data_IF_616709600914
#
_entry.id   IF_616709600914
#
_cell.length_a   1.000
_cell.length_b   1.000
_cell.length_c   1.000
_cell.angle_alpha   90.00
_cell.angle_beta   90.00
_cell.angle_gamma   90.00
#
_symmetry.space_group_name_H-M   'P 1'
#
loop_
_entity.id
_entity.type
_entity.pdbx_description
1 polymer ?
#
# COMPACT_ATOMS: atom_id res chain seq x y z
N UNK A 1 -10.40 -14.05 4.03
CA UNK A 1 -9.76 -12.87 4.25
C UNK A 1 -8.88 -12.69 5.29
N UNK A 2 -7.48 -12.23 5.32
CA UNK A 2 -7.12 -12.25 6.62
C UNK A 2 -6.84 -10.95 6.55
N UNK A 3 -7.10 -10.37 8.31
CA UNK A 3 -6.92 -9.05 8.38
C UNK A 3 -5.47 -8.28 8.70
N UNK A 4 -4.65 -7.58 8.05
CA UNK A 4 -3.90 -6.68 8.36
C UNK A 4 -3.53 -5.53 8.42
N UNK A 5 -2.45 -4.59 8.90
CA UNK A 5 -2.78 -3.23 8.63
C UNK A 5 -1.26 -2.72 8.70
N UNK A 6 -0.75 -1.28 7.97
CA UNK A 6 0.36 -1.02 7.96
C UNK A 6 1.28 -0.58 9.34
N UNK A 7 2.36 -1.18 9.11
CA UNK A 7 3.54 -0.63 10.34
C UNK A 7 3.80 0.55 10.82
N UNK A 8 3.95 1.30 9.99
CA UNK A 8 4.02 2.72 10.05
C UNK A 8 4.04 3.93 11.02
N UNK A 9 2.75 3.69 11.11
CA UNK A 9 2.26 4.94 12.12
C UNK A 9 2.77 4.10 13.46
N UNK A 10 2.56 3.15 14.35
CA UNK A 10 3.66 2.26 15.10
C UNK A 10 5.22 2.72 14.92
N UNK A 11 5.80 2.12 14.10
CA UNK A 11 7.35 1.66 13.88
C UNK A 11 8.00 3.41 13.85
N UNK A 12 7.54 4.28 13.25
CA UNK A 12 7.92 5.92 13.30
C UNK A 12 7.84 6.25 14.84
N UNK A 13 7.29 5.56 15.75
CA UNK A 13 7.19 5.48 17.10
C UNK A 13 7.74 5.37 17.93
N UNK A 14 7.50 3.38 17.84
CA UNK A 14 8.28 2.71 18.85
C UNK A 14 9.03 1.83 18.21
N UNK A 15 9.34 1.87 17.01
CA UNK A 15 10.35 0.98 15.80
C UNK A 15 9.62 -0.70 15.73
N UNK A 16 10.28 -0.82 14.61
CA UNK A 16 9.49 -1.78 14.22
C UNK A 16 9.50 -3.37 15.12
N UNK A 17 9.95 -3.61 15.81
CA UNK A 17 9.74 -4.91 16.90
C UNK A 17 8.95 -4.60 17.60
N UNK A 18 8.52 -3.27 17.63
CA UNK A 18 7.64 -2.95 18.89
C UNK A 18 6.23 -3.02 18.27
N UNK A 19 5.98 -2.30 16.98
CA UNK A 19 4.74 -2.43 15.85
C UNK A 19 4.24 -3.51 15.41
N UNK A 20 5.44 -4.79 15.35
CA UNK A 20 5.33 -6.12 15.23
C UNK A 20 4.18 -6.87 16.47
N UNK A 21 4.64 -6.84 17.51
CA UNK A 21 4.39 -7.40 19.06
C UNK A 21 2.92 -6.52 19.19
N UNK A 22 3.05 -5.37 18.94
CA UNK A 22 1.68 -4.71 19.30
C UNK A 22 0.71 -5.09 18.45
N UNK A 23 0.91 -5.15 17.04
CA UNK A 23 -0.35 -5.55 16.30
C UNK A 23 -0.70 -7.32 16.39
N UNK A 24 0.12 -7.72 16.75
CA UNK A 24 -0.46 -9.24 17.24
C UNK A 24 -0.87 -9.69 18.34
N UNK A 25 -0.58 -8.45 19.49
CA UNK A 25 -1.43 -8.29 20.68
C UNK A 25 -2.78 -7.75 20.54
N UNK A 26 -2.75 -6.80 19.39
CA UNK A 26 -4.26 -6.47 18.86
C UNK A 26 -4.87 -7.54 18.53
N UNK A 27 -4.75 -8.33 17.64
CA UNK A 27 -5.33 -9.63 17.26
C UNK A 27 -5.70 -9.70 15.71
N UNK A 28 -4.14 -9.03 15.07
CA UNK A 28 -4.37 -8.87 13.69
C UNK A 28 -3.70 -10.12 13.01
N UNK A 29 -4.30 -10.71 11.78
CA UNK A 29 -3.48 -12.96 11.12
C UNK A 29 -2.32 -11.69 10.79
N UNK A 30 -1.62 -10.34 10.24
CA UNK A 30 -0.87 -9.96 9.61
C UNK A 30 -0.41 -8.49 9.63
N UNK A 31 0.77 -7.99 9.29
CA UNK A 31 1.22 -6.57 9.07
C UNK A 31 1.70 -6.27 7.32
N UNK A 32 1.68 -5.41 7.07
CA UNK A 32 2.48 -4.36 6.33
C UNK A 32 3.17 -3.72 6.43
N UNK A 33 4.35 -4.23 6.15
CA UNK A 33 5.94 -3.79 6.26
C UNK A 33 5.79 -2.06 5.72
N UNK A 34 5.82 -1.12 7.09
CA UNK A 34 6.03 -0.04 5.93
C UNK A 34 7.46 0.61 5.59
N UNK A 35 7.83 0.42 4.69
CA UNK A 35 9.71 0.77 4.29
C UNK A 35 9.63 2.45 4.23
N UNK A 36 8.21 3.08 4.05
CA UNK A 36 8.34 4.79 4.25
C UNK A 36 8.08 5.47 5.40
N UNK A 37 7.90 4.32 6.24
CA UNK A 37 8.33 4.93 7.49
C UNK A 37 9.75 5.24 8.43
N UNK A 38 10.61 4.69 7.30
CA UNK A 38 12.58 4.85 7.13
C UNK A 38 12.81 5.95 6.78
N UNK A 39 14.11 6.79 7.20
CA UNK A 39 14.59 7.51 6.34
C UNK A 39 15.42 6.93 5.40
N UNK A 40 15.74 7.82 4.08
CA UNK A 40 16.36 7.75 3.24
C UNK A 40 17.70 7.30 3.31
N UNK A 41 18.26 7.63 4.61
CA UNK A 41 20.06 6.90 4.85
C UNK A 41 19.67 5.81 5.83
N UNK A 42 18.64 5.05 6.28
CA UNK A 42 18.29 4.29 6.88
C UNK A 42 19.23 3.08 6.53
N UNK A 43 20.09 2.24 7.61
CA UNK A 43 20.56 0.81 7.52
C UNK A 43 19.91 -0.35 6.55
N UNK A 44 18.04 0.18 6.61
CA UNK A 44 17.73 -0.73 5.96
C UNK A 44 17.30 -0.92 4.28
N UNK A 45 17.99 -0.03 4.10
CA UNK A 45 18.19 0.18 2.51
C UNK A 45 19.40 -0.27 2.38
N UNK A 46 20.78 -0.65 3.00
CA UNK A 46 21.81 -1.30 2.77
C UNK A 46 21.47 -2.73 2.09
N UNK A 47 22.45 -3.39 1.71
CA UNK A 47 23.11 -4.69 1.69
C UNK A 47 23.13 -5.84 3.07
N UNK A 48 23.28 -4.85 4.17
CA UNK A 48 23.61 -5.62 5.11
C UNK A 48 22.69 -5.83 5.98
N UNK A 49 21.36 -5.73 5.75
CA UNK A 49 20.03 -5.51 6.46
C UNK A 49 19.66 -6.71 6.67
N UNK A 50 20.16 -7.62 6.09
CA UNK A 50 19.12 -9.42 5.60
C UNK A 50 18.82 -9.97 7.39
N UNK A 51 20.11 -9.51 8.14
CA UNK A 51 19.72 -10.30 9.17
C UNK A 51 18.44 -10.12 10.24
N UNK A 52 18.75 -8.44 9.81
CA UNK A 52 17.88 -7.70 10.66
C UNK A 52 16.26 -8.43 10.39
N UNK A 53 16.48 -8.68 9.11
CA UNK A 53 14.82 -8.77 8.36
C UNK A 53 14.50 -10.10 8.81
N UNK A 54 15.66 -10.84 8.99
CA UNK A 54 15.49 -12.54 9.44
C UNK A 54 14.75 -12.42 10.32
N UNK A 55 15.77 -11.62 11.34
CA UNK A 55 14.96 -11.59 13.40
C UNK A 55 13.41 -11.30 13.24
N UNK A 56 13.52 -10.02 12.80
CA UNK A 56 11.70 -9.64 12.49
C UNK A 56 10.94 -10.60 11.84
N UNK A 57 11.55 -11.57 11.57
CA UNK A 57 10.39 -12.10 10.75
C UNK A 57 10.29 -13.62 11.78
N UNK A 58 11.42 -13.84 12.28
CA UNK A 58 11.51 -14.79 13.30
C UNK A 58 10.40 -14.33 14.90
N UNK A 59 10.55 -13.00 14.72
CA UNK A 59 9.97 -12.33 16.02
C UNK A 59 8.13 -12.52 15.38
N UNK A 60 8.00 -12.16 14.07
CA UNK A 60 6.41 -12.32 14.23
C UNK A 60 6.04 -13.61 14.13
N UNK A 61 6.89 -14.26 13.68
CA UNK A 61 6.57 -16.17 13.96
C UNK A 61 6.62 -16.13 15.25
N UNK A 62 7.17 -16.08 15.92
CA UNK A 62 7.12 -16.22 17.60
C UNK A 62 6.00 -15.63 17.76
N UNK A 63 5.17 -14.42 17.90
CA UNK A 63 4.10 -14.09 18.15
C UNK A 63 2.77 -14.43 16.91
N UNK A 64 3.03 -14.95 16.17
CA UNK A 64 1.85 -16.08 15.70
C UNK A 64 1.06 -15.00 14.24
N UNK A 65 1.95 -13.77 13.77
CA UNK A 65 1.70 -12.72 12.98
C UNK A 65 2.26 -12.85 11.61
N UNK A 66 2.12 -12.34 10.93
CA UNK A 66 2.82 -13.12 9.47
C UNK A 66 3.21 -11.33 8.90
N UNK A 67 4.40 -11.21 8.31
CA UNK A 67 4.05 -10.18 6.61
C UNK A 67 3.31 -10.55 5.81
N UNK A 68 2.08 -9.91 5.36
CA UNK A 68 1.21 -10.02 4.13
C UNK A 68 2.23 -9.57 3.11
N UNK A 69 2.47 -8.26 3.10
CA UNK A 69 2.11 -7.22 2.64
C UNK A 69 3.40 -6.17 2.69
N UNK A 70 4.16 -5.48 2.37
CA UNK A 70 5.08 -4.27 2.30
C UNK A 70 4.52 -3.44 1.37
N UNK A 71 4.59 -2.33 1.73
CA UNK A 71 4.94 -0.46 1.44
C UNK A 71 6.12 -0.24 1.21
N UNK A 72 6.69 -0.01 -0.47
CA UNK A 72 8.04 0.40 -0.79
C UNK A 72 7.99 1.65 -0.21
N UNK A 73 9.32 2.48 -0.54
CA UNK A 73 9.49 3.67 -0.10
C UNK A 73 8.63 4.69 -1.16
N UNK A 74 8.13 5.89 -1.15
CA UNK A 74 7.79 6.51 -1.83
C UNK A 74 8.62 8.24 -1.87
N UNK A 75 8.39 8.76 -2.85
CA UNK A 75 7.96 8.83 -4.34
C UNK A 75 8.64 7.82 -4.88
N UNK A 76 8.56 7.13 -6.11
CA UNK A 76 9.13 6.13 -7.13
C UNK A 76 10.00 6.69 -7.90
N UNK A 77 9.92 8.10 -8.06
CA UNK A 77 11.03 9.05 -8.73
C UNK A 77 10.57 10.78 -8.34
N UNK A 78 11.41 11.73 -8.79
CA UNK A 78 11.14 13.05 -8.88
C UNK A 78 11.79 13.85 -9.61
N UNK A 79 12.11 13.32 -10.84
CA UNK A 79 12.37 13.90 -12.24
C UNK A 79 13.75 14.23 -12.40
N UNK A 80 14.41 13.74 -11.36
CA UNK A 80 16.15 13.92 -11.17
C UNK A 80 16.91 12.47 -11.14
N UNK A 81 17.38 12.28 -12.51
CA UNK A 81 18.10 11.02 -12.63
C UNK A 81 19.05 10.60 -11.97
N UNK A 82 19.60 11.31 -10.97
CA UNK A 82 20.54 10.64 -10.09
C UNK A 82 20.28 10.66 -8.41
N UNK A 83 19.07 11.48 -8.28
CA UNK A 83 17.95 10.91 -6.97
C UNK A 83 17.09 9.67 -7.52
N UNK A 84 16.78 9.44 -8.80
CA UNK A 84 16.02 8.61 -9.12
C UNK A 84 16.48 7.45 -8.96
N UNK A 85 17.83 6.87 -9.10
CA UNK A 85 18.45 6.39 -9.30
C UNK A 85 19.17 5.28 -7.95
N UNK A 86 18.96 6.26 -7.06
CA UNK A 86 18.83 6.56 -5.82
C UNK A 86 17.55 5.63 -4.92
N UNK A 87 16.39 6.14 -5.38
CA UNK A 87 14.89 5.88 -5.11
C UNK A 87 14.71 4.70 -5.43
N UNK A 88 15.02 4.00 -7.08
CA UNK A 88 15.01 2.70 -7.53
C UNK A 88 16.20 1.89 -6.47
N UNK A 89 17.43 1.80 -6.68
CA UNK A 89 18.10 1.13 -5.78
C UNK A 89 17.28 0.82 -3.88
N UNK A 90 16.65 1.82 -3.53
CA UNK A 90 15.82 1.33 -2.25
C UNK A 90 14.61 0.83 -2.59
N UNK A 91 13.97 1.24 -3.67
CA UNK A 91 12.48 0.30 -3.72
C UNK A 91 13.29 -1.44 -4.04
N UNK A 92 14.26 -1.60 -4.98
CA UNK A 92 14.66 -2.94 -5.01
C UNK A 92 15.53 -3.88 -3.39
N UNK A 93 15.68 -3.13 -2.62
CA UNK A 93 16.49 -3.52 -1.28
C UNK A 93 15.00 -3.30 -0.39
N UNK A 94 13.71 -2.84 -0.70
CA UNK A 94 12.70 -3.35 -0.09
C UNK A 94 12.39 -4.48 -0.80
N UNK A 95 11.70 -4.76 -2.08
CA UNK A 95 11.82 -6.10 -2.42
C UNK A 95 12.16 -7.48 -1.80
N UNK A 96 13.60 -7.12 -1.65
CA UNK A 96 14.56 -8.27 -1.18
C UNK A 96 14.28 -8.55 0.02
N UNK A 97 14.36 -7.36 1.08
CA UNK A 97 13.70 -7.10 2.48
C UNK A 97 12.26 -7.81 2.79
N UNK A 98 11.26 -7.35 1.98
CA UNK A 98 9.59 -7.65 2.18
C UNK A 98 10.06 -9.59 1.70
N UNK A 99 10.65 -9.89 0.77
CA UNK A 99 10.80 -11.02 0.18
C UNK A 99 11.67 -11.92 1.67
N UNK A 100 12.09 -11.20 2.58
CA UNK A 100 12.84 -12.08 3.47
C UNK A 100 12.02 -12.20 5.10
N UNK A 101 11.12 -11.00 4.81
CA UNK A 101 10.05 -11.08 5.98
C UNK A 101 8.96 -11.96 5.78
N UNK A 102 8.65 -12.29 4.43
CA UNK A 102 7.54 -13.63 3.98
C UNK A 102 6.74 -12.69 3.18
N UNK A 103 6.72 -11.30 2.97
CA UNK A 103 5.70 -10.99 1.95
C UNK A 103 5.49 -11.54 0.79
N UNK A 104 4.45 -11.54 -0.09
CA UNK A 104 4.17 -11.99 -1.08
C UNK A 104 3.57 -10.84 -1.90
N UNK A 105 3.95 -9.68 -1.61
CA UNK A 105 3.26 -8.52 -2.34
C UNK A 105 4.31 -7.31 -1.83
N UNK A 106 4.26 -6.44 -2.72
CA UNK A 106 4.65 -4.90 -2.06
C UNK A 106 4.07 -4.32 -3.05
N UNK A 107 3.69 -2.99 -2.44
CA UNK A 107 2.98 -2.29 -3.33
C UNK A 107 3.97 -0.82 -3.64
N UNK A 108 3.84 -0.54 -4.42
CA UNK A 108 5.19 0.23 -5.41
C UNK A 108 4.40 1.64 -6.22
N UNK A 109 4.53 2.50 -5.54
CA UNK A 109 3.32 3.82 -6.41
C UNK A 109 3.92 3.76 -7.67
N UNK A 110 3.20 4.62 -8.50
CA UNK A 110 3.96 4.84 -9.83
C UNK A 110 4.55 5.78 -10.04
N UNK A 111 4.90 6.23 -10.53
CA UNK A 111 5.79 7.52 -11.44
C UNK A 111 4.75 8.81 -11.44
N UNK A 112 4.85 9.75 -10.84
CA UNK A 112 3.65 10.60 -10.90
C UNK A 112 4.33 12.07 -10.58
N UNK A 113 5.81 11.98 -11.23
CA UNK A 113 6.29 13.69 -10.73
C UNK A 113 6.04 14.93 -11.93
N UNK A 114 4.96 13.88 -12.61
CA UNK A 114 5.08 15.13 -14.01
C UNK A 114 3.06 15.63 -13.57
N UNK A 115 2.82 16.59 -14.34
CA UNK A 115 1.45 17.39 -13.56
C UNK A 115 0.19 15.89 -14.69
N UNK A 116 -0.29 15.64 -14.28
CA UNK A 116 -1.13 14.38 -14.79
C UNK A 116 -1.57 15.13 -15.83
N UNK A 117 -2.40 15.80 -15.91
CA UNK A 117 -3.52 16.21 -16.86
C UNK A 117 -3.10 17.27 -18.03
N UNK A 118 -1.52 17.53 -18.20
CA UNK A 118 -0.87 17.50 -18.97
C UNK A 118 0.27 16.86 -19.55
N UNK A 119 0.33 15.80 -18.91
CA UNK A 119 1.53 14.64 -19.49
C UNK A 119 1.07 13.19 -19.33
N UNK A 120 -0.25 12.80 -19.29
CA UNK A 120 -0.86 12.00 -18.88
C UNK A 120 -0.41 10.47 -20.20
N UNK A 121 -0.03 10.67 -21.67
CA UNK A 121 0.23 9.77 -22.43
C UNK A 121 2.64 9.69 -21.93
N UNK A 122 2.79 10.46 -21.69
CA UNK A 122 3.89 10.33 -21.14
C UNK A 122 4.41 9.72 -20.16
N UNK A 123 3.90 9.85 -18.81
CA UNK A 123 3.95 9.33 -17.59
C UNK A 123 3.09 7.67 -17.92
N UNK A 124 2.30 7.34 -18.81
CA UNK A 124 1.92 6.26 -18.98
C UNK A 124 2.97 5.43 -19.86
N UNK A 125 3.87 5.91 -20.45
CA UNK A 125 5.24 5.22 -21.08
C UNK A 125 5.61 4.63 -20.22
N UNK A 126 6.34 5.91 -19.17
CA UNK A 126 7.06 5.76 -18.16
C UNK A 126 7.05 4.76 -17.28
N UNK A 127 5.17 5.03 -17.10
CA UNK A 127 5.25 3.76 -15.91
C UNK A 127 5.22 2.23 -16.32
N UNK A 128 4.76 2.06 -17.55
CA UNK A 128 4.86 0.39 -18.11
C UNK A 128 6.44 0.38 -18.17
N UNK A 129 7.26 1.42 -18.40
CA UNK A 129 8.77 0.68 -18.54
C UNK A 129 9.18 0.30 -17.40
N UNK A 130 9.02 1.40 -16.73
CA UNK A 130 9.23 1.25 -14.82
C UNK A 130 8.73 0.14 -14.33
N UNK A 131 7.32 -0.66 -14.70
CA UNK A 131 7.17 -1.71 -14.11
C UNK A 131 7.80 -2.95 -14.54
N UNK A 132 8.20 -2.95 -16.12
CA UNK A 132 8.98 -3.64 -16.44
C UNK A 132 10.16 -4.36 -16.05
N UNK A 133 10.55 -3.05 -15.78
CA UNK A 133 12.24 -2.76 -15.16
C UNK A 133 12.22 -3.78 -13.84
N UNK A 134 11.27 -4.02 -13.14
CA UNK A 134 11.29 -4.35 -11.65
C UNK A 134 11.03 -5.81 -11.85
N UNK A 135 10.15 -6.60 -13.26
CA UNK A 135 10.02 -7.79 -13.20
C UNK A 135 10.94 -8.98 -13.00
N UNK A 136 12.35 -8.88 -13.17
CA UNK A 136 13.69 -9.46 -12.79
C UNK A 136 14.04 -9.65 -11.72
N UNK A 137 13.55 -8.35 -10.72
CA UNK A 137 13.87 -8.71 -9.33
C UNK A 137 12.13 -9.63 -8.80
N UNK A 138 11.10 -9.18 -9.11
CA UNK A 138 9.89 -9.58 -8.87
C UNK A 138 10.10 -11.39 -8.85
N UNK A 139 10.75 -11.87 -10.36
CA UNK A 139 11.35 -13.19 -10.42
C UNK A 139 12.34 -13.60 -9.17
N UNK A 140 13.46 -13.00 -8.80
CA UNK A 140 15.06 -13.32 -7.89
C UNK A 140 14.02 -13.14 -6.58
N UNK A 141 13.66 -12.64 -6.37
CA UNK A 141 12.40 -12.22 -4.66
C UNK A 141 11.71 -12.99 -4.81
N UNK A 142 10.77 -13.73 -5.98
CA UNK A 142 9.58 -14.43 -5.52
C UNK A 142 8.34 -13.20 -4.84
N UNK A 143 8.28 -12.37 -5.35
CA UNK A 143 7.40 -11.11 -4.57
C UNK A 143 6.72 -10.23 -5.94
N UNK A 144 5.50 -10.16 -5.88
CA UNK A 144 4.92 -9.20 -6.23
C UNK A 144 5.03 -8.00 -6.25
N UNK A 145 5.14 -7.15 -7.37
CA UNK A 145 5.05 -5.72 -7.40
C UNK A 145 3.25 -5.04 -7.62
N UNK A 146 2.56 -4.76 -6.46
CA UNK A 146 1.11 -4.30 -7.01
C UNK A 146 1.36 -2.35 -6.97
N UNK A 147 0.94 -2.19 -8.26
CA UNK A 147 0.58 -0.79 -8.49
C UNK A 147 -0.63 -0.33 -7.74
N UNK A 148 -0.70 1.27 -7.39
CA UNK A 148 -1.58 1.51 -6.94
C UNK A 148 -2.06 2.88 -7.53
N UNK A 149 -3.65 3.04 -7.29
CA UNK A 149 -3.95 4.14 -7.84
C UNK A 149 -3.82 5.55 -6.89
N UNK A 150 -3.85 6.54 -7.81
CA UNK A 150 -3.33 7.76 -6.73
C UNK A 150 -4.22 8.93 -7.56
N UNK A 151 -3.42 10.06 -6.69
CA UNK A 151 -4.46 11.53 -7.17
C UNK A 151 -2.87 12.72 -7.00
N UNK A 152 -3.54 13.58 -7.04
CA UNK A 152 -2.97 14.59 -7.53
C UNK A 152 -3.51 15.89 -6.66
N UNK A 153 -2.72 16.80 -6.17
CA UNK A 153 -3.36 18.44 -5.52
C UNK A 153 -2.68 19.16 -6.83
N UNK A 154 -4.27 19.84 -7.49
CA UNK A 154 -3.96 20.93 -8.18
C UNK A 154 -3.77 22.21 -6.85
N UNK A 155 -2.77 22.77 -7.23
CA UNK A 155 -2.53 24.19 -6.25
C UNK A 155 -3.33 25.08 -6.95
N UNK A 156 -2.97 25.26 -8.23
CA UNK A 156 -4.23 26.96 -8.35
C UNK A 156 -5.82 26.32 -8.52
N UNK A 157 -6.38 25.14 -8.53
CA UNK A 157 -7.69 24.87 -8.54
C UNK A 157 -7.72 24.67 -6.98
N UNK A 158 -7.26 24.48 -5.86
CA UNK A 158 -6.92 23.95 -4.64
C UNK A 158 -7.93 22.26 -4.53
N UNK A 159 -8.07 21.65 -5.13
CA UNK A 159 -8.55 20.69 -5.21
C UNK A 159 -7.57 19.64 -5.48
N UNK A 160 -8.07 18.19 -5.23
CA UNK A 160 -7.38 16.71 -5.60
C UNK A 160 -8.32 16.67 -6.92
N UNK A 161 -7.53 16.17 -7.92
CA UNK A 161 -7.33 15.87 -9.50
C UNK A 161 -7.33 14.26 -9.62
N UNK A 162 -7.33 14.18 -11.19
CA UNK A 162 -7.30 12.62 -11.57
C UNK A 162 -5.16 12.74 -11.32
N UNK A 163 -4.44 11.57 -10.95
CA UNK A 163 -3.39 11.41 -11.49
C UNK A 163 -3.33 9.92 -12.17
N UNK A 164 -2.10 9.62 -12.15
CA UNK A 164 -1.69 8.23 -12.24
C UNK A 164 -2.51 6.85 -11.96
N UNK A 165 -3.39 5.98 -12.49
CA UNK A 165 -3.84 4.95 -12.37
C UNK A 165 -5.43 5.54 -11.33
N UNK A 166 -5.95 6.36 -11.69
CA UNK A 166 -7.11 7.36 -10.53
C UNK A 166 -8.18 7.03 -11.43
N UNK A 167 -8.24 6.06 -12.52
CA UNK A 167 -9.81 5.58 -13.41
C UNK A 167 -9.63 4.34 -13.40
N UNK A 168 -10.48 3.42 -13.05
CA UNK A 168 -10.40 2.29 -13.28
C UNK A 168 -10.27 1.88 -14.92
N UNK A 169 -10.21 2.11 -15.85
CA UNK A 169 -9.85 1.77 -17.16
C UNK A 169 -8.54 1.93 -17.74
N UNK A 170 -8.09 3.19 -16.86
CA UNK A 170 -6.34 3.82 -17.42
C UNK A 170 -5.76 2.62 -16.32
N UNK A 171 -6.18 2.09 -14.62
CA UNK A 171 -5.72 1.57 -14.10
C UNK A 171 -5.59 -0.08 -14.46
N UNK A 172 -6.48 -0.66 -15.32
CA UNK A 172 -6.23 -1.87 -15.95
C UNK A 172 -5.34 -1.93 -16.86
N UNK A 173 -5.50 -0.55 -17.92
CA UNK A 173 -4.61 -0.42 -18.92
C UNK A 173 -3.19 -0.39 -18.64
N UNK A 174 -3.28 0.04 -17.69
CA UNK A 174 -1.55 0.16 -17.17
C UNK A 174 -0.76 -1.47 -16.64
N UNK A 175 -1.98 -2.43 -16.06
CA UNK A 175 -1.63 -3.59 -15.60
C UNK A 175 -1.40 -5.02 -16.65
N UNK A 176 -2.62 -4.56 -17.71
CA UNK A 176 -2.32 -5.43 -19.39
C UNK A 176 -1.51 -4.90 -19.95
N UNK A 177 -0.74 -3.41 -19.96
CA UNK A 177 0.25 -3.06 -20.82
C UNK A 177 1.88 -3.56 -20.26
N UNK A 178 2.01 -3.80 -18.91
CA UNK A 178 2.50 -4.36 -18.70
C UNK A 178 3.25 -5.93 -19.06
N UNK A 179 1.87 -6.56 -18.92
CA UNK A 179 1.89 -7.79 -19.34
C UNK A 179 2.75 -8.64 -18.57
N UNK A 180 2.37 -8.52 -17.11
CA UNK A 180 3.07 -9.41 -16.67
C UNK A 180 2.78 -10.21 -14.92
N UNK A 181 1.99 -11.39 -14.66
CA UNK A 181 1.91 -11.71 -13.48
C UNK A 181 2.18 -11.22 -12.16
N UNK A 182 3.61 -10.88 -12.15
CA UNK A 182 4.22 -10.34 -11.53
C UNK A 182 4.10 -8.85 -11.00
N UNK A 183 3.02 -8.54 -11.93
CA UNK A 183 2.64 -6.84 -11.46
C UNK A 183 1.23 -7.10 -11.54
N UNK A 184 0.43 -6.48 -10.35
CA UNK A 184 -1.13 -6.54 -10.16
C UNK A 184 -1.51 -5.15 -9.68
N UNK A 185 -2.44 -5.20 -8.86
CA UNK A 185 -2.84 -3.83 -8.53
C UNK A 185 -3.31 -4.00 -7.04
N UNK A 186 -3.00 -2.79 -6.66
CA UNK A 186 -3.42 -2.66 -4.83
C UNK A 186 -4.47 -1.77 -5.07
N UNK A 187 -5.66 -1.90 -4.67
CA UNK A 187 -6.71 -0.37 -4.79
C UNK A 187 -6.76 -0.25 -3.63
N UNK A 188 -6.29 1.18 -3.57
CA UNK A 188 -6.39 2.35 -2.11
C UNK A 188 -7.89 2.91 -2.49
N UNK A 189 -8.69 2.43 -1.97
CA UNK A 189 -10.51 2.76 -1.49
C UNK A 189 -10.30 4.22 -1.11
N UNK A 190 -9.64 4.68 -0.34
CA UNK A 190 -9.53 6.34 0.17
C UNK A 190 -9.06 7.34 -1.07
N UNK A 191 -8.18 6.73 -1.92
CA UNK A 191 -8.11 7.75 -2.87
C UNK A 191 -8.91 7.60 -4.14
N UNK A 192 -9.64 6.52 -4.65
CA UNK A 192 -10.68 6.21 -5.64
C UNK A 192 -11.76 6.84 -5.18
N UNK A 193 -12.15 7.18 -3.48
CA UNK A 193 -13.07 8.06 -3.24
C UNK A 193 -12.80 9.69 -3.31
N UNK A 194 -11.79 9.86 -3.72
CA UNK A 194 -11.25 11.42 -3.43
C UNK A 194 -11.44 12.03 -5.30
N UNK A 195 -11.18 10.99 -6.21
CA UNK A 195 -11.35 11.26 -7.34
C UNK A 195 -12.51 10.89 -8.40
N UNK A 196 -12.21 9.26 -8.18
CA UNK A 196 -14.16 8.51 -9.31
C UNK A 196 -15.39 8.76 -8.17
N UNK A 197 -15.17 8.56 -7.07
CA UNK A 197 -16.25 8.23 -6.17
C UNK A 197 -16.97 7.19 -6.35
N UNK A 198 -16.75 6.32 -6.79
CA UNK A 198 -17.54 4.86 -7.88
C UNK A 198 -16.42 3.78 -7.27
N UNK A 199 -16.19 3.79 -6.24
CA UNK A 199 -15.55 2.81 -5.49
C UNK A 199 -15.62 1.17 -6.12
N UNK A 200 -16.90 1.09 -5.92
CA UNK A 200 -17.73 -0.41 -6.30
C UNK A 200 -17.58 -0.82 -7.65
N UNK A 201 -17.71 0.21 -8.43
CA UNK A 201 -17.54 -0.12 -10.14
C UNK A 201 -15.75 0.07 -10.48
N UNK A 202 -14.98 1.02 -9.53
CA UNK A 202 -13.91 0.61 -9.58
C UNK A 202 -13.50 -0.85 -9.40
N UNK A 203 -14.02 -1.44 -8.30
CA UNK A 203 -13.57 -3.28 -7.71
C UNK A 203 -13.78 -3.75 -9.25
N UNK A 204 -15.68 -3.63 -9.52
CA UNK A 204 -15.62 -4.27 -10.42
C UNK A 204 -15.00 -4.74 -11.93
N UNK A 205 -14.27 -3.10 -12.40
CA UNK A 205 -13.56 -3.07 -13.55
C UNK A 205 -12.13 -3.75 -13.64
N UNK A 206 -11.66 -3.67 -12.30
CA UNK A 206 -10.06 -4.83 -12.10
C UNK A 206 -10.81 -6.22 -12.06
N UNK A 207 -11.44 -6.38 -11.26
CA UNK A 207 -11.86 -8.07 -11.22
C UNK A 207 -10.90 -8.82 -10.11
N UNK A 208 -11.08 -9.82 -10.01
CA UNK A 208 -9.91 -10.44 -9.64
C UNK A 208 -8.80 -10.79 -9.73
N UNK A 209 -8.40 -10.85 -10.97
CA UNK A 209 -7.21 -11.33 -11.29
C UNK A 209 -6.41 -10.26 -11.64
N UNK A 210 -6.84 -8.74 -11.78
CA UNK A 210 -5.80 -7.72 -11.57
C UNK A 210 -5.60 -7.36 -10.23
N UNK A 211 -6.61 -7.25 -9.33
CA UNK A 211 -7.28 -6.48 -8.03
C UNK A 211 -6.31 -7.96 -6.97
N UNK A 212 -5.15 -7.38 -6.15
CA UNK A 212 -4.61 -8.57 -5.35
C UNK A 212 -4.40 -8.05 -4.11
N UNK A 213 -4.18 -6.77 -3.71
CA UNK A 213 -4.29 -5.96 -2.77
C UNK A 213 -5.04 -4.83 -2.65
N UNK A 214 -4.82 -4.03 -1.15
CA UNK A 214 -6.26 -3.38 -1.20
C UNK A 214 -5.11 -2.08 0.10
N UNK A 215 -5.60 -1.16 0.00
CA UNK A 215 -5.31 -0.38 0.68
C UNK A 215 -6.77 0.56 1.37
N UNK A 216 -7.15 0.30 3.08
CA UNK A 216 -8.11 0.60 3.36
C UNK A 216 -8.14 1.61 4.60
N UNK A 217 -8.67 2.64 4.37
CA UNK A 217 -8.79 3.51 5.04
C UNK A 217 -10.45 4.70 4.56
N UNK A 218 -11.00 5.52 5.31
CA UNK A 218 -11.90 5.80 5.24
C UNK A 218 -11.31 7.88 5.09
N UNK A 219 -12.27 8.21 4.05
CA UNK A 219 -12.34 9.73 3.44
C UNK A 219 -13.52 10.66 4.18
N UNK A 220 -13.43 12.18 3.88
CA UNK A 220 -14.33 12.74 3.75
C UNK A 220 -15.16 13.40 2.33
N UNK A 221 -14.44 12.55 1.02
CA UNK A 221 -14.76 12.45 -0.27
C UNK A 221 -13.76 14.26 -0.48
N UNK A 222 -13.13 14.41 0.21
CA UNK A 222 -11.84 16.27 -0.33
C UNK A 222 -11.15 15.75 -0.27
N UNK A 223 -10.84 15.24 1.36
CA UNK A 223 -9.06 15.10 2.38
C UNK A 223 -9.08 13.53 2.19
N UNK A 224 -7.41 13.38 1.63
CA UNK A 224 -7.29 11.87 2.14
C UNK A 224 -6.56 11.98 3.67
N UNK A 225 -7.56 11.30 4.42
CA UNK A 225 -7.90 11.37 5.59
C UNK A 225 -6.76 9.88 6.32
N UNK A 226 -6.56 8.81 5.24
CA UNK A 226 -6.11 7.55 6.40
C UNK A 226 -6.84 7.38 7.50
N UNK A 227 -8.00 7.84 7.74
CA UNK A 227 -8.84 7.50 9.22
C UNK A 227 -8.89 6.04 9.04
N UNK A 228 -9.66 5.43 9.75
CA UNK A 228 -10.65 4.11 10.56
C UNK A 228 -11.84 3.86 9.65
N UNK A 229 -12.39 2.80 8.83
CA UNK A 229 -13.92 3.10 8.09
C UNK A 229 -14.80 3.18 9.21
N UNK A 230 -15.80 3.84 8.70
CA UNK A 230 -16.89 4.13 9.89
C UNK A 230 -16.50 5.76 10.39
N UNK A 231 -15.45 6.46 10.26
CA UNK A 231 -15.18 7.67 10.84
C UNK A 231 -14.64 8.95 9.96
N UNK A 232 -15.55 8.77 8.58
CA UNK A 232 -16.19 9.67 7.26
C UNK A 232 -17.41 8.88 6.77
N UNK A 233 -17.46 8.84 5.48
CA UNK A 233 -18.16 8.78 4.37
C UNK A 233 -17.83 7.66 3.50
N UNK A 234 -17.09 7.12 3.18
CA UNK A 234 -17.44 5.85 2.80
C UNK A 234 -18.24 4.69 2.91
N UNK A 235 -18.96 4.30 2.16
CA UNK A 235 -19.75 3.18 2.35
C UNK A 235 -18.92 1.64 2.75
N UNK A 236 -18.09 1.32 3.52
CA UNK A 236 -17.42 0.17 3.89
C UNK A 236 -18.09 -1.49 3.67
N UNK A 237 -19.69 -1.33 4.08
CA UNK A 237 -20.46 -2.62 3.74
C UNK A 237 -20.61 -2.96 1.99
N UNK A 238 -21.38 -1.84 1.17
CA UNK A 238 -21.29 -2.43 0.26
C UNK A 238 -20.00 -2.44 -0.59
N UNK A 239 -18.54 -1.67 -0.25
CA UNK A 239 -17.65 -1.90 -0.66
C UNK A 239 -17.06 -3.99 -0.05
N UNK A 240 -17.43 -4.29 1.02
CA UNK A 240 -16.99 -5.55 0.95
C UNK A 240 -17.71 -6.47 0.22
N UNK A 241 -19.42 -6.11 0.39
CA UNK A 241 -20.27 -6.89 -0.58
C UNK A 241 -19.83 -6.97 -2.23
N UNK A 242 -19.29 -6.21 -2.70
CA UNK A 242 -18.93 -6.15 -3.87
C UNK A 242 -17.25 -7.20 -4.01
N UNK A 243 -16.46 -6.59 -3.36
CA UNK A 243 -15.14 -8.01 -3.20
C UNK A 243 -15.44 -8.94 -3.05
N UNK A 244 -16.83 -9.45 -2.34
CA UNK A 244 -17.57 -10.89 -2.36
C UNK A 244 -18.15 -11.36 -3.85
N UNK A 245 -18.95 -10.15 -4.81
CA UNK A 245 -19.03 -10.10 -5.95
C UNK A 245 -18.19 -10.62 -6.98
N UNK A 246 -16.96 -10.18 -6.78
CA UNK A 246 -15.64 -10.19 -7.92
C UNK A 246 -15.12 -11.84 -7.24
N UNK A 247 -15.17 -12.59 -6.28
CA UNK A 247 -14.23 -13.26 -5.57
C UNK A 247 -13.35 -12.60 -5.46
N UNK A 248 -13.16 -11.99 -4.89
CA UNK A 248 -11.78 -11.08 -4.19
C UNK A 248 -10.27 -11.97 -3.15
N UNK A 249 -9.44 -12.54 -3.67
CA UNK A 249 -8.85 -13.55 -3.06
C UNK A 249 -7.73 -13.11 -2.05
N UNK A 250 -7.24 -11.36 -2.12
CA UNK A 250 -6.45 -11.19 -2.14
C UNK A 250 -6.84 -11.03 0.13
N UNK A 251 -6.24 -10.47 0.61
CA UNK A 251 -5.91 -9.49 1.88
C UNK A 251 -6.78 -8.33 1.96
N UNK A 252 -7.14 -7.70 3.53
CA UNK A 252 -8.08 -6.74 3.92
C UNK A 252 -6.90 -5.96 4.59
N UNK A 253 -6.13 -5.28 3.99
CA UNK A 253 -5.11 -4.80 4.84
C UNK A 253 -5.21 -2.85 5.00
N UNK A 254 -5.46 -2.39 6.21
CA UNK A 254 -5.73 -1.35 6.60
C UNK A 254 -4.14 -0.47 5.92
N UNK A 255 -4.45 1.32 5.72
CA UNK A 255 -3.88 1.92 5.74
C UNK A 255 -4.50 3.66 6.59
N UNK A 256 -4.25 3.31 7.43
CA UNK A 256 -5.22 4.19 8.58
C UNK A 256 -4.54 4.55 9.45
N UNK A 257 -3.41 4.91 9.13
CA UNK A 257 -1.85 5.25 10.54
C UNK A 257 -2.78 6.45 11.16
N UNK A 258 -3.31 7.51 10.23
CA UNK A 258 -3.71 8.77 10.77
C UNK A 258 -5.04 8.52 12.41
N UNK A 259 -5.37 7.66 11.90
CA UNK A 259 -6.75 6.98 12.94
C UNK A 259 -5.75 6.80 14.71
N UNK A 260 -4.27 6.21 14.36
CA UNK A 260 -4.23 5.76 15.42
C UNK A 260 -2.76 6.90 16.01
N UNK A 261 -2.31 7.47 15.24
CA UNK A 261 -1.19 8.86 15.22
C UNK A 261 -2.39 10.06 16.14
N UNK A 262 -3.65 10.04 16.32
CA UNK A 262 -4.65 11.06 16.88
C UNK A 262 -4.56 10.80 18.06
N UNK A 263 -3.45 9.78 18.97
CA UNK A 263 -3.87 9.04 20.26
C UNK A 263 -2.28 9.19 20.63
N UNK A 264 -2.14 9.59 21.91
CA UNK A 264 -0.73 9.52 23.05
C UNK A 264 -0.20 8.08 22.34
N UNK A 265 1.05 7.95 22.02
CA UNK A 265 1.50 6.45 22.14
C UNK A 265 1.25 5.49 22.93
N UNK A 266 0.93 5.86 24.38
CA UNK A 266 0.08 4.58 25.55
C UNK A 266 -1.16 4.03 25.08
N UNK A 267 -1.91 4.76 24.27
CA UNK A 267 -3.18 4.31 23.95
C UNK A 267 -3.01 3.44 22.64
N UNK A 268 -1.83 3.73 21.66
CA UNK A 268 -1.60 2.59 20.41
C UNK A 268 -2.30 1.07 20.50
N UNK A 269 -1.97 1.07 21.91
CA UNK A 269 -2.38 -0.18 21.73
C UNK A 269 -4.10 -0.92 21.33
N UNK A 270 -4.36 -0.14 22.48
CA UNK A 270 -5.97 0.29 22.80
C UNK A 270 -6.68 0.55 21.02
N UNK A 271 -6.31 1.20 20.55
CA UNK A 271 -6.45 2.21 19.19
C UNK A 271 -6.20 0.83 18.72
N UNK A 272 -5.06 0.14 18.28
CA UNK A 272 -4.94 -0.74 17.12
C UNK A 272 -6.37 -2.35 17.54
N UNK A 273 -6.41 -2.73 18.85
CA UNK A 273 -7.15 -3.29 19.22
C UNK A 273 -8.82 -2.92 18.68
N UNK A 274 -9.02 -1.40 18.69
CA UNK A 274 -10.55 -1.21 18.06
C UNK A 274 -10.39 -1.07 16.88
N UNK A 275 -9.41 -0.92 16.14
CA UNK A 275 -9.53 -0.64 14.63
C UNK A 275 -9.59 -2.60 14.26
N UNK A 276 -8.61 -3.51 14.81
CA UNK A 276 -8.35 -4.92 14.50
C UNK A 276 -10.06 -5.47 15.07
N UNK A 277 -11.06 -4.72 15.42
CA UNK A 277 -12.24 -5.49 15.96
C UNK A 277 -13.31 -4.90 14.86
N UNK A 278 -13.34 -3.45 14.10
CA UNK A 278 -13.85 -2.83 13.19
C UNK A 278 -13.52 -3.84 12.05
N UNK A 279 -12.29 -4.43 11.59
CA UNK A 279 -11.65 -4.92 10.42
C UNK A 279 -12.59 -6.51 10.42
N UNK A 280 -12.20 -6.89 11.79
CA UNK A 280 -12.93 -8.69 11.98
C UNK A 280 -14.76 -8.44 11.51
N UNK A 281 -15.22 -6.93 11.89
CA UNK A 281 -16.52 -6.89 11.39
C UNK A 281 -16.75 -6.68 9.63
N UNK A 282 -15.92 -6.45 9.33
CA UNK A 282 -16.05 -6.18 7.89
C UNK A 282 -15.85 -7.17 6.82
N UNK A 283 -14.55 -7.83 7.57
CA UNK A 283 -13.98 -9.23 6.73
C UNK A 283 -15.14 -10.04 7.02
N UNK A 284 -16.12 -10.33 7.70
CA UNK A 284 -17.31 -11.49 8.03
C UNK A 284 -17.96 -11.61 7.03
#
# INVERSE_FOLDING_TARGET
>A
MILSTMTGGISRKLGDEQAIKMLADAGYDAYDFTFDAHMADSFIYTSDNVDYFKELRRLADSCGITCNQAHAPAPSSVGDSDKDKEIYKRIIRSMEAASVLGAKIIVVHPVQHLTYAEHPEELFEMNVKFYKSLIPFCEKFNIKVAIENMWQYNHAGQCITDSTCSRAWEFCKYIDAVDSEWIVGCLDIGHVSLVDKNITGFIRAMGNNRLQALHVHDTDFKHDLHTLPFNANINFLEIMDTLREIDYQGDFTYEADCFLEKFPVEFYGEAAKFMCKVGRFLIK
#
